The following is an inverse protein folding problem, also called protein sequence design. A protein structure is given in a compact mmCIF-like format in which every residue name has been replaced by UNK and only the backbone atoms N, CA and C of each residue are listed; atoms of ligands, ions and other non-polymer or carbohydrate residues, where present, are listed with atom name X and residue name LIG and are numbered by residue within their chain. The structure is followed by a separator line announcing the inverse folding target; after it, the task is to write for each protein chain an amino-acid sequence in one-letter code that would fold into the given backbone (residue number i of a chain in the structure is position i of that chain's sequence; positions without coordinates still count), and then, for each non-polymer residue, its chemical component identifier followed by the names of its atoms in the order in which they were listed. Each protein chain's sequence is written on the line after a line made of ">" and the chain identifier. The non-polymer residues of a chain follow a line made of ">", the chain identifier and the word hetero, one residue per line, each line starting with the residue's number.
data_IF_293836706476
#
_entry.id   IF_293836706476
#
_cell.length_a   1.000
_cell.length_b   1.000
_cell.length_c   1.000
_cell.angle_alpha   90.00
_cell.angle_beta   90.00
_cell.angle_gamma   90.00
#
_symmetry.space_group_name_H-M   'P 1'
#
loop_
_entity.id
_entity.type
_entity.pdbx_description
1 polymer ?
#
# COMPACT_ATOMS: atom_id res chain seq x y z
N UNK A 1 22.99 -3.77 -1.15
CA UNK A 1 22.65 -2.62 -2.21
C UNK A 1 21.98 -3.06 -3.64
N UNK A 2 22.71 -4.03 -3.90
CA UNK A 2 22.02 -4.12 -5.52
C UNK A 2 21.04 -5.08 -5.43
N UNK A 3 19.54 -5.46 -4.36
CA UNK A 3 18.29 -5.97 -4.61
C UNK A 3 17.62 -4.72 -4.74
N UNK A 4 17.89 -3.82 -3.71
CA UNK A 4 16.49 -2.39 -4.08
C UNK A 4 16.97 -1.45 -4.85
N UNK A 5 17.97 -1.27 -5.36
CA UNK A 5 18.32 -0.62 -6.81
C UNK A 5 17.71 -1.21 -7.80
N UNK A 6 17.79 -3.09 -7.65
CA UNK A 6 17.17 -3.92 -8.90
C UNK A 6 15.47 -3.54 -8.95
N UNK A 7 14.66 -3.67 -7.58
CA UNK A 7 13.44 -3.46 -7.43
C UNK A 7 12.91 -2.31 -8.01
N UNK A 8 13.72 -0.84 -7.68
CA UNK A 8 12.79 -0.05 -8.17
C UNK A 8 13.27 0.66 -9.51
N UNK A 9 14.56 0.13 -10.31
CA UNK A 9 14.80 0.11 -11.43
C UNK A 9 14.17 -0.99 -12.30
N UNK A 10 13.24 -1.94 -11.81
CA UNK A 10 12.53 -2.98 -12.45
C UNK A 10 10.64 -2.19 -12.24
N UNK A 11 10.45 -1.57 -11.94
CA UNK A 11 9.59 -0.89 -11.81
C UNK A 11 9.38 0.24 -13.22
N UNK A 12 10.68 0.96 -13.23
CA UNK A 12 10.42 2.33 -13.82
C UNK A 12 10.40 1.65 -15.61
N UNK A 13 11.36 0.65 -15.85
CA UNK A 13 11.34 0.29 -16.80
C UNK A 13 10.53 -0.61 -17.74
N UNK A 14 9.80 -1.17 -16.77
CA UNK A 14 8.17 -1.73 -17.31
C UNK A 14 7.00 -1.06 -17.83
N UNK A 15 7.27 0.72 -17.24
CA UNK A 15 6.61 1.60 -17.63
C UNK A 15 6.78 2.27 -19.44
N UNK A 16 8.06 2.21 -19.64
CA UNK A 16 8.03 2.65 -21.20
C UNK A 16 8.23 1.81 -22.06
N UNK A 17 7.46 1.15 -22.33
CA UNK A 17 7.70 -0.22 -23.82
C UNK A 17 6.45 -0.76 -24.28
N UNK A 18 5.40 0.32 -23.99
CA UNK A 18 3.80 0.17 -24.49
C UNK A 18 3.49 1.23 -25.14
N UNK A 19 4.49 1.70 -26.21
CA UNK A 19 3.73 2.91 -27.03
C UNK A 19 4.92 2.84 -28.28
N UNK A 20 3.96 2.48 -29.37
CA UNK A 20 4.10 2.49 -31.06
C UNK A 20 5.47 2.22 -31.43
N UNK A 21 5.52 1.20 -32.68
CA UNK A 21 6.52 1.06 -33.71
C UNK A 21 5.83 2.09 -34.85
N UNK A 22 6.81 2.83 -34.77
CA UNK A 22 7.19 2.96 -36.54
C UNK A 22 8.25 3.97 -36.96
N UNK A 23 9.24 3.42 -37.80
CA UNK A 23 10.78 4.30 -37.40
C UNK A 23 11.27 4.97 -38.22
N UNK A 24 12.15 6.29 -37.57
CA UNK A 24 12.74 7.05 -38.81
C UNK A 24 14.44 7.67 -38.28
N UNK A 25 15.28 7.27 -38.95
CA UNK A 25 16.76 7.68 -38.51
C UNK A 25 16.84 9.33 -38.39
N UNK A 26 17.36 9.85 -37.31
CA UNK A 26 18.41 10.58 -37.78
C UNK A 26 19.47 10.87 -36.61
N UNK A 27 21.07 10.73 -36.96
CA UNK A 27 21.73 10.54 -36.01
C UNK A 27 22.42 12.11 -35.58
N UNK A 28 22.02 12.22 -34.21
CA UNK A 28 22.85 13.17 -33.32
C UNK A 28 23.83 13.12 -32.12
N UNK A 29 25.14 12.61 -31.93
CA UNK A 29 25.46 12.41 -31.13
C UNK A 29 25.72 13.65 -30.48
N UNK A 30 25.17 14.20 -29.50
CA UNK A 30 25.45 14.82 -28.10
C UNK A 30 25.61 14.09 -27.20
N UNK A 31 26.29 13.99 -26.41
CA UNK A 31 27.06 13.33 -25.17
C UNK A 31 26.19 13.67 -24.05
N UNK A 32 25.37 13.21 -23.91
CA UNK A 32 24.42 14.03 -22.23
C UNK A 32 24.77 12.79 -21.45
N UNK A 33 26.07 13.28 -20.46
CA UNK A 33 26.53 12.85 -19.31
C UNK A 33 25.30 12.80 -18.50
N UNK A 34 24.94 11.11 -17.99
CA UNK A 34 24.25 10.77 -17.06
C UNK A 34 24.57 11.24 -15.71
N UNK A 35 24.14 12.31 -15.34
CA UNK A 35 23.64 12.86 -13.74
C UNK A 35 22.56 11.58 -13.30
N UNK A 36 23.17 10.43 -12.54
CA UNK A 36 22.29 9.98 -12.12
C UNK A 36 21.57 10.83 -10.36
N UNK A 37 20.71 11.75 -11.24
CA UNK A 37 19.65 12.22 -9.98
C UNK A 37 19.71 10.95 -8.66
N UNK A 38 20.16 10.96 -7.67
CA UNK A 38 19.76 10.48 -6.29
C UNK A 38 18.53 11.23 -6.00
N UNK A 39 18.04 10.11 -5.99
CA UNK A 39 16.57 10.30 -5.35
C UNK A 39 16.49 10.79 -3.77
N UNK A 40 17.40 10.84 -3.41
CA UNK A 40 17.73 10.90 -1.59
C UNK A 40 18.77 11.94 -1.15
N UNK A 41 19.07 13.03 -1.75
CA UNK A 41 19.99 14.09 -1.46
C UNK A 41 19.09 15.01 -0.68
N UNK A 42 18.33 14.74 0.36
CA UNK A 42 17.49 15.35 1.72
C UNK A 42 18.48 15.31 2.46
N UNK A 43 19.60 16.12 2.47
CA UNK A 43 20.19 16.48 4.09
C UNK A 43 19.54 16.49 5.02
N UNK A 44 18.71 15.67 5.39
CA UNK A 44 17.92 15.72 6.29
C UNK A 44 18.78 16.09 8.09
N UNK A 45 18.60 16.86 8.87
CA UNK A 45 19.33 17.10 9.90
C UNK A 45 19.48 15.92 10.65
N UNK A 46 20.94 15.49 11.21
CA UNK A 46 21.61 14.76 11.93
C UNK A 46 20.37 14.61 13.27
N UNK A 47 19.81 13.48 13.50
CA UNK A 47 19.17 13.41 14.90
C UNK A 47 20.31 13.57 16.14
N UNK A 48 19.77 13.83 16.92
CA UNK A 48 20.55 14.06 18.57
C UNK A 48 20.18 12.53 19.29
N UNK A 49 19.37 11.92 18.77
CA UNK A 49 19.23 10.60 19.55
C UNK A 49 18.39 9.07 18.07
N UNK A 50 19.41 7.91 18.41
CA UNK A 50 18.72 7.38 17.17
C UNK A 50 17.14 6.49 18.19
N UNK A 51 16.26 6.69 16.97
CA UNK A 51 15.20 6.05 17.46
C UNK A 51 15.17 4.59 17.79
N UNK A 52 14.92 3.98 18.89
CA UNK A 52 14.57 2.23 18.70
C UNK A 52 12.95 2.29 18.73
N UNK A 53 12.75 0.92 17.51
CA UNK A 53 11.86 1.05 17.07
C UNK A 53 11.75 -0.91 16.98
N UNK A 54 10.11 -0.81 17.99
CA UNK A 54 9.24 -2.31 17.61
C UNK A 54 8.81 -2.38 16.70
N UNK A 55 8.62 -3.79 15.34
CA UNK A 55 8.24 -3.87 14.57
C UNK A 55 6.79 -5.12 15.13
N UNK A 56 5.60 -4.79 14.93
CA UNK A 56 4.14 -5.11 14.84
C UNK A 56 4.16 -5.99 13.55
N UNK A 57 4.05 -6.96 12.81
CA UNK A 57 4.11 -7.51 11.89
C UNK A 57 4.90 -7.30 10.59
N UNK A 58 6.22 -8.50 10.67
CA UNK A 58 7.16 -8.16 9.88
C UNK A 58 6.80 -8.62 8.40
N UNK A 59 5.02 -8.72 8.00
CA UNK A 59 5.16 -8.60 6.33
C UNK A 59 5.69 -7.62 5.65
N UNK A 60 5.18 -8.21 4.52
CA UNK A 60 5.55 -6.28 3.19
C UNK A 60 6.07 -5.29 4.05
N UNK A 61 5.11 -4.52 4.78
CA UNK A 61 4.89 -3.29 5.15
C UNK A 61 5.36 -3.43 6.11
N UNK A 62 5.87 -3.99 7.09
CA UNK A 62 7.15 -4.08 8.60
C UNK A 62 8.18 -4.23 8.00
N UNK A 63 8.60 -4.63 7.16
CA UNK A 63 9.51 -5.06 6.11
C UNK A 63 10.43 -3.67 5.58
N UNK A 64 9.41 -3.00 4.66
CA UNK A 64 9.66 -2.23 4.52
C UNK A 64 10.21 -0.74 5.19
N UNK A 65 9.12 -0.49 6.15
CA UNK A 65 9.41 0.32 7.65
C UNK A 65 10.83 0.35 8.17
N UNK A 66 11.22 -1.61 8.08
CA UNK A 66 12.36 -2.04 8.83
C UNK A 66 13.46 -1.37 8.62
N UNK A 67 13.40 -1.47 6.77
CA UNK A 67 15.11 -0.71 5.87
C UNK A 67 15.34 0.38 6.28
N UNK A 68 14.42 1.31 7.06
CA UNK A 68 14.67 2.48 7.18
C UNK A 68 16.13 2.81 8.45
N UNK A 69 16.15 1.10 9.02
CA UNK A 69 16.96 1.83 10.32
C UNK A 69 18.22 1.17 9.03
N UNK A 70 17.79 -0.16 8.22
CA UNK A 70 19.04 -0.12 7.69
C UNK A 70 19.85 0.79 6.37
N UNK A 71 19.30 1.42 5.63
CA UNK A 71 19.61 3.12 5.20
C UNK A 71 20.08 4.24 5.76
N UNK A 72 19.43 4.50 7.62
CA UNK A 72 19.80 5.07 7.90
C UNK A 72 20.16 5.12 9.72
N UNK A 73 21.28 4.17 9.70
CA UNK A 73 21.80 3.31 11.26
C UNK A 73 21.68 4.22 12.27
N UNK A 74 21.56 5.33 12.11
CA UNK A 74 21.91 6.73 12.76
C UNK A 74 20.71 7.81 13.56
N UNK A 75 20.01 7.02 13.29
CA UNK A 75 18.23 7.30 12.81
C UNK A 75 17.41 6.74 13.89
N UNK A 76 18.04 5.04 13.45
CA UNK A 76 16.61 4.09 13.71
C UNK A 76 17.45 2.82 13.94
N UNK A 77 16.87 2.37 15.01
CA UNK A 77 17.50 0.65 15.38
C UNK A 77 16.21 0.23 15.33
N UNK A 78 15.87 -1.06 14.72
CA UNK A 78 14.83 -2.36 15.27
C UNK A 78 15.32 -3.09 16.25
N UNK A 79 14.78 -2.67 17.46
CA UNK A 79 14.83 -3.78 18.65
C UNK A 79 14.13 -4.35 19.17
N UNK A 80 13.25 -5.08 18.14
CA UNK A 80 12.35 -6.07 18.17
C UNK A 80 11.27 -6.19 17.36
N UNK A 81 10.85 -7.36 16.66
CA UNK A 81 9.94 -7.92 15.84
C UNK A 81 8.58 -9.22 16.59
N UNK A 82 7.29 -8.86 15.77
CA UNK A 82 6.53 -9.79 16.15
C UNK A 82 6.26 -9.88 15.21
N UNK A 83 5.92 -11.37 14.69
CA UNK A 83 5.19 -11.92 13.18
C UNK A 83 4.87 -14.00 13.92
N UNK A 84 3.54 -14.14 14.05
CA UNK A 84 3.60 -15.71 14.46
C UNK A 84 4.43 -16.53 13.14
N UNK A 85 4.94 -15.66 12.41
CA UNK A 85 5.57 -16.78 10.80
C UNK A 85 7.26 -16.93 11.43
N UNK A 86 7.47 -17.75 11.52
CA UNK A 86 9.26 -18.21 11.84
C UNK A 86 10.07 -17.46 10.55
N UNK A 87 9.73 -18.00 9.18
CA UNK A 87 10.63 -17.68 8.12
C UNK A 87 10.44 -15.68 8.32
N UNK A 88 9.66 -14.88 8.58
CA UNK A 88 9.81 -13.85 9.20
C UNK A 88 10.37 -13.52 9.88
N UNK A 89 10.26 -13.84 11.17
CA UNK A 89 11.52 -13.53 12.19
C UNK A 89 13.24 -14.22 11.48
N UNK A 90 12.94 -15.06 11.30
CA UNK A 90 14.48 -15.27 10.43
C UNK A 90 15.05 -14.34 9.56
N UNK A 91 14.11 -13.76 8.85
CA UNK A 91 14.69 -12.12 8.00
C UNK A 91 15.35 -11.09 8.64
N UNK A 92 14.28 -10.97 9.65
CA UNK A 92 14.69 -10.06 10.51
C UNK A 92 16.35 -10.32 10.92
N UNK A 93 16.21 -11.81 12.11
CA UNK A 93 17.71 -11.51 12.22
C UNK A 93 18.67 -11.96 11.29
N UNK A 94 18.55 -11.69 10.59
CA UNK A 94 19.75 -12.10 9.01
C UNK A 94 19.73 -10.05 8.66
N UNK A 95 18.79 -9.62 8.41
CA UNK A 95 18.81 -8.22 8.89
C UNK A 95 19.17 -6.87 10.12
N UNK A 96 18.67 -7.10 11.17
CA UNK A 96 18.67 -6.59 11.87
C UNK A 96 19.41 -7.32 13.71
N UNK A 97 20.40 -6.33 14.25
CA UNK A 97 20.89 -6.64 15.21
C UNK A 97 19.90 -6.69 16.35
N UNK A 98 19.11 -7.84 16.76
CA UNK A 98 18.04 -7.93 17.44
C UNK A 98 18.04 -8.76 18.63
N UNK A 99 18.02 -8.67 20.21
CA UNK A 99 18.70 -9.94 21.31
C UNK A 99 17.43 -10.70 20.99
N UNK A 100 18.07 -12.12 21.13
CA UNK A 100 17.01 -13.25 21.11
C UNK A 100 15.46 -12.98 21.80
N UNK A 101 15.34 -12.34 22.71
CA UNK A 101 14.12 -12.57 23.66
C UNK A 101 13.58 -11.29 23.27
N UNK A 102 13.74 -10.71 21.79
CA UNK A 102 13.19 -9.40 21.63
C UNK A 102 12.14 -10.43 19.92
N UNK A 103 11.72 -11.65 20.02
CA UNK A 103 11.08 -11.80 18.83
C UNK A 103 9.92 -12.73 19.47
N UNK A 104 8.84 -12.07 19.13
CA UNK A 104 7.49 -12.40 19.41
C UNK A 104 6.80 -12.99 18.47
N UNK A 105 5.83 -14.23 19.03
CA UNK A 105 4.64 -14.60 18.50
C UNK A 105 3.52 -13.66 18.21
N UNK A 106 3.04 -13.20 19.06
CA UNK A 106 2.18 -12.28 19.59
C UNK A 106 2.55 -10.65 20.11
N UNK A 107 1.59 -10.10 19.62
CA UNK A 107 2.02 -8.37 20.29
C UNK A 107 1.67 -8.54 22.02
N UNK A 108 1.03 -9.15 22.30
CA UNK A 108 0.75 -9.27 23.59
C UNK A 108 1.89 -9.77 24.47
N UNK A 109 2.81 -10.36 24.17
CA UNK A 109 3.66 -10.39 24.70
C UNK A 109 4.66 -9.73 25.21
N UNK A 110 5.09 -8.75 23.97
CA UNK A 110 5.89 -7.56 23.78
C UNK A 110 5.13 -6.68 24.83
N UNK A 111 3.93 -6.76 24.69
CA UNK A 111 3.13 -5.33 25.22
C UNK A 111 3.07 -5.72 27.36
N UNK A 112 3.23 -7.23 27.22
CA UNK A 112 3.67 -7.55 28.56
C UNK A 112 5.05 -7.05 29.36
N UNK A 113 6.23 -6.99 28.31
CA UNK A 113 7.07 -6.29 29.50
C UNK A 113 7.44 -4.84 29.09
N UNK A 114 8.56 -4.69 30.15
CA UNK A 114 8.44 -3.40 30.28
C UNK A 114 8.92 -2.35 28.58
N UNK A 115 8.46 -0.85 29.12
CA UNK A 115 8.51 -0.70 27.77
C UNK A 115 10.55 -0.39 27.08
N UNK A 116 10.60 -1.29 26.08
CA UNK A 116 12.32 -1.37 25.32
C UNK A 116 12.24 -0.34 24.61
N UNK A 117 11.29 0.09 23.47
CA UNK A 117 11.56 0.81 22.48
C UNK A 117 11.16 2.13 22.37
N UNK A 118 11.55 3.55 21.53
CA UNK A 118 10.82 4.39 22.08
C UNK A 118 9.66 4.74 21.25
N UNK A 119 9.16 3.86 20.24
CA UNK A 119 8.52 3.85 19.36
C UNK A 119 7.97 2.49 18.38
N UNK A 120 6.60 2.08 18.30
CA UNK A 120 6.18 1.21 17.65
C UNK A 120 5.71 1.30 16.20
N UNK A 121 5.77 -0.03 15.47
CA UNK A 121 5.33 0.28 13.73
C UNK A 121 4.29 -0.75 14.12
N UNK A 122 3.13 -0.61 13.80
CA UNK A 122 2.02 -1.43 13.54
C UNK A 122 1.69 -1.59 12.12
N UNK A 123 1.78 -2.67 11.77
CA UNK A 123 1.76 -3.25 10.47
C UNK A 123 0.98 -4.62 9.85
N UNK A 124 0.39 -5.03 11.19
CA UNK A 124 -0.87 -5.98 10.86
C UNK A 124 -2.44 -5.88 9.86
N UNK A 125 -2.66 -6.97 9.48
CA UNK A 125 -3.71 -7.06 8.72
C UNK A 125 -5.24 -6.01 9.46
N UNK A 126 -5.52 -5.16 8.87
CA UNK A 126 -6.57 -3.88 9.39
C UNK A 126 -7.33 -4.03 10.14
N UNK A 127 -7.86 -5.25 10.63
CA UNK A 127 -9.08 -5.11 11.84
C UNK A 127 -7.74 -5.59 13.00
N UNK A 128 -7.10 -5.57 12.74
CA UNK A 128 -5.46 -6.21 14.17
C UNK A 128 -5.03 -4.89 14.46
N UNK A 129 -5.49 -3.75 14.11
CA UNK A 129 -4.83 -2.39 14.30
C UNK A 129 -5.11 -1.69 16.04
N UNK A 130 -6.56 -2.24 16.07
CA UNK A 130 -6.45 -1.18 16.83
C UNK A 130 -6.27 -1.68 18.13
N UNK A 131 -6.24 -3.09 18.84
CA UNK A 131 -5.61 -3.24 20.04
C UNK A 131 -4.47 -3.00 20.11
N UNK A 132 -3.40 -3.74 19.51
CA UNK A 132 -2.43 -3.08 19.98
C UNK A 132 -1.63 -1.62 19.79
N UNK A 133 -2.09 -0.71 19.06
CA UNK A 133 -2.19 0.87 19.04
C UNK A 133 -2.61 0.91 20.25
N UNK A 134 -4.17 0.58 20.59
CA UNK A 134 -4.30 1.45 22.60
C UNK A 134 -3.41 0.93 23.23
N UNK A 135 -3.10 -0.65 23.23
CA UNK A 135 -1.89 -1.22 24.73
C UNK A 135 -0.44 -0.42 24.27
N UNK A 136 -0.23 -0.48 22.69
CA UNK A 136 1.12 0.69 23.20
C UNK A 136 0.85 2.09 23.23
N UNK A 137 0.15 2.50 23.11
CA UNK A 137 0.28 4.26 23.36
C UNK A 137 0.18 4.33 25.08
N UNK A 138 -0.70 2.97 25.67
CA UNK A 138 -1.16 3.30 27.13
C UNK A 138 0.47 3.18 27.69
N UNK A 139 1.66 2.04 27.08
CA UNK A 139 2.57 1.83 27.53
C UNK A 139 3.81 2.71 27.17
N UNK A 140 3.08 4.05 26.87
CA UNK A 140 3.79 5.50 26.10
C UNK A 140 4.86 4.76 25.07
N UNK A 141 4.45 4.41 24.24
CA UNK A 141 5.12 4.20 22.54
C UNK A 141 4.71 5.23 21.65
N UNK A 142 5.39 5.63 21.17
CA UNK A 142 4.85 6.74 19.60
C UNK A 142 4.24 5.45 18.77
N UNK A 143 3.52 5.81 17.94
CA UNK A 143 2.79 5.11 16.98
C UNK A 143 3.10 5.54 15.68
N UNK A 144 3.59 4.51 14.42
CA UNK A 144 3.24 4.62 13.25
C UNK A 144 2.74 3.61 13.07
N UNK A 145 1.41 3.16 12.50
CA UNK A 145 0.41 3.02 12.38
C UNK A 145 0.17 2.78 10.86
N UNK A 146 0.30 1.47 10.30
CA UNK A 146 -0.30 1.44 8.58
C UNK A 146 -1.92 1.90 8.44
N UNK A 147 -2.44 2.18 7.19
CA UNK A 147 -3.63 2.81 6.86
C UNK A 147 -4.35 1.00 6.58
N UNK A 148 -5.94 1.37 6.59
CA UNK A 148 -6.38 2.04 7.68
C UNK A 148 -6.28 2.10 8.61
N UNK A 149 -6.39 3.30 9.56
CA UNK A 149 -6.11 3.74 10.88
C UNK A 149 -6.53 2.11 11.66
N UNK A 150 -8.35 2.30 11.67
CA UNK A 150 -9.05 1.44 11.90
C UNK A 150 -10.31 0.87 10.79
N UNK A 151 -10.97 -0.35 10.79
CA UNK A 151 -11.82 -0.85 10.61
C UNK A 151 -13.20 -0.04 10.69
N UNK A 152 -14.02 0.56 11.85
CA UNK A 152 -14.73 1.23 12.53
C UNK A 152 -14.26 2.93 12.57
N UNK A 153 -15.53 3.47 13.20
CA UNK A 153 -14.85 5.33 13.65
C UNK A 153 -14.98 5.28 14.79
N UNK A 154 -15.35 4.27 15.39
CA UNK A 154 -15.05 3.95 17.08
C UNK A 154 -13.66 3.77 17.32
N UNK A 155 -13.27 2.72 16.39
CA UNK A 155 -11.85 2.38 16.68
C UNK A 155 -10.81 3.40 16.47
N UNK A 156 -11.37 4.22 15.40
CA UNK A 156 -10.27 5.16 14.96
C UNK A 156 -10.62 6.17 16.07
N UNK A 157 -11.48 6.07 16.56
CA UNK A 157 -11.49 7.12 17.63
C UNK A 157 -10.69 6.88 19.37
N UNK A 158 -11.41 5.69 19.49
CA UNK A 158 -10.74 5.37 20.81
C UNK A 158 -9.23 5.67 20.69
N UNK A 159 -8.30 5.11 19.61
CA UNK A 159 -6.81 5.09 19.07
C UNK A 159 -6.28 6.54 19.34
N UNK A 160 -7.16 7.40 18.87
CA UNK A 160 -6.71 8.87 19.06
C UNK A 160 -6.61 9.31 20.28
N UNK A 161 -7.79 9.18 20.79
CA UNK A 161 -8.30 9.59 22.46
C UNK A 161 -6.84 8.63 23.29
N UNK A 162 -6.87 7.47 23.22
CA UNK A 162 -5.88 6.82 24.13
C UNK A 162 -3.97 7.56 23.50
N UNK A 163 -4.11 7.88 22.72
CA UNK A 163 -2.73 8.12 22.23
C UNK A 163 -2.22 9.87 22.40
N UNK A 164 -3.82 10.74 23.07
CA UNK A 164 -3.92 11.76 23.76
C UNK A 164 -3.23 11.88 24.61
N UNK A 165 -4.02 11.19 25.52
CA UNK A 165 -3.99 10.66 27.02
C UNK A 165 -2.52 10.21 27.34
N UNK A 166 -2.30 9.23 26.67
CA UNK A 166 -0.89 8.84 26.67
C UNK A 166 -0.21 9.53 27.06
N UNK A 167 -0.03 11.24 25.98
CA UNK A 167 1.12 11.85 25.78
C UNK A 167 1.97 11.30 24.23
N UNK A 168 1.45 10.33 23.47
CA UNK A 168 2.44 9.98 22.63
C UNK A 168 2.18 10.48 21.46
N UNK A 169 2.40 10.45 20.71
CA UNK A 169 2.57 10.34 18.83
C UNK A 169 1.44 9.41 18.07
N UNK A 170 0.98 9.70 17.25
CA UNK A 170 0.72 9.03 16.31
C UNK A 170 0.54 9.17 14.72
N UNK A 171 1.15 8.51 13.40
CA UNK A 171 1.64 8.86 12.60
C UNK A 171 0.75 7.79 11.65
N UNK A 172 -0.13 7.92 11.30
CA UNK A 172 -1.07 6.85 10.14
C UNK A 172 -0.23 6.57 8.66
N UNK A 173 0.24 5.69 8.42
CA UNK A 173 0.68 5.17 7.03
C UNK A 173 0.15 6.17 5.73
N UNK A 174 -0.66 7.34 5.82
CA UNK A 174 -0.79 7.57 5.01
C UNK A 174 0.09 8.69 3.81
N UNK A 175 1.29 7.48 3.57
CA UNK A 175 1.78 7.55 2.84
C UNK A 175 1.97 8.53 1.29
N UNK A 176 1.13 8.45 0.65
CA UNK A 176 0.82 9.15 -0.53
C UNK A 176 1.20 10.95 -0.53
N UNK A 177 0.84 11.53 1.17
CA UNK A 177 1.38 13.19 1.54
C UNK A 177 2.43 13.40 1.45
N UNK A 178 3.70 12.17 1.47
CA UNK A 178 5.19 12.09 1.65
C UNK A 178 5.40 12.47 -0.12
N UNK A 179 4.42 11.97 -1.01
CA UNK A 179 5.14 11.93 -2.53
C UNK A 179 5.47 13.39 -3.07
N UNK A 180 6.39 13.55 -3.62
CA UNK A 180 6.77 14.84 -4.14
C UNK A 180 5.90 15.87 -4.64
N UNK A 181 4.73 14.93 -5.76
CA UNK A 181 3.84 15.51 -6.46
C UNK A 181 2.82 15.56 -5.89
N UNK A 182 2.52 15.50 -4.57
CA UNK A 182 1.38 15.41 -3.60
C UNK A 182 1.72 17.31 -3.10
N UNK A 183 3.03 16.65 -2.54
CA UNK A 183 3.27 17.88 -1.41
C UNK A 183 3.72 19.30 -2.63
N UNK A 184 3.94 19.29 -3.95
CA UNK A 184 3.96 20.34 -4.64
C UNK A 184 2.54 20.40 -5.04
N UNK A 185 1.48 19.84 -5.09
CA UNK A 185 0.31 20.82 -5.49
C UNK A 185 -0.26 21.13 -4.13
N UNK A 186 0.37 20.67 -2.84
CA UNK A 186 -0.26 21.57 -1.79
C UNK A 186 0.81 22.64 -1.47
N UNK A 187 1.61 22.90 -1.76
CA UNK A 187 2.23 23.55 -1.78
C UNK A 187 2.28 24.91 -2.75
N UNK A 188 1.42 24.57 -3.89
CA UNK A 188 0.94 25.74 -5.16
C UNK A 188 -1.08 26.06 -4.46
N UNK A 189 -1.49 24.90 -4.20
CA UNK A 189 -2.25 25.26 -3.34
C UNK A 189 -2.52 26.69 -1.94
N UNK A 190 -1.11 26.24 -1.37
CA UNK A 190 -0.54 26.81 -0.16
C UNK A 190 -0.65 28.86 -0.38
N UNK A 191 0.41 28.47 -1.67
CA UNK A 191 0.47 29.81 -2.50
C UNK A 191 -0.36 30.53 -3.29
N UNK A 192 -1.39 29.91 -3.12
CA UNK A 192 -2.92 30.90 -4.03
C UNK A 192 -2.29 31.03 -5.39
N UNK A 193 -1.66 29.92 -5.65
CA UNK A 193 -0.96 30.06 -7.74
C UNK A 193 -2.25 30.01 -8.18
N UNK A 194 -3.67 29.36 -7.53
CA UNK A 194 -4.85 28.90 -8.40
C UNK A 194 -5.84 29.11 -8.03
N UNK A 195 -5.49 30.11 -6.50
CA UNK A 195 -6.75 31.09 -6.13
C UNK A 195 -7.23 29.87 -5.14
N UNK A 196 -8.78 30.00 -4.71
CA UNK A 196 -9.52 29.55 -4.03
C UNK A 196 -9.49 28.47 -4.50
N UNK A 197 -9.56 26.54 -3.84
CA UNK A 197 -9.90 25.89 -4.21
C UNK A 197 -11.59 25.96 -4.65
N UNK A 198 -12.33 25.35 -5.53
CA UNK A 198 -13.10 25.05 -5.65
C UNK A 198 -14.05 23.73 -6.32
N UNK A 199 -12.84 22.84 -6.94
CA UNK A 199 -13.55 21.38 -7.27
C UNK A 199 -12.24 20.79 -7.23
N UNK A 200 -12.14 19.67 -6.77
CA UNK A 200 -11.05 18.50 -7.13
C UNK A 200 -11.88 17.28 -7.74
N UNK A 201 -11.43 16.77 -9.21
CA UNK A 201 -11.97 15.88 -9.43
C UNK A 201 -10.49 14.94 -9.21
N UNK A 202 -10.52 13.71 -9.15
CA UNK A 202 -9.72 12.48 -8.88
C UNK A 202 -10.07 11.20 -9.16
N UNK A 203 -8.82 10.52 -9.45
CA UNK A 203 -9.15 9.05 -9.95
C UNK A 203 -7.74 8.58 -9.51
N UNK A 204 -8.40 7.22 -9.12
CA UNK A 204 -7.71 6.36 -8.85
C UNK A 204 -7.47 4.84 -9.41
N UNK A 205 -7.27 4.57 -10.80
CA UNK A 205 -7.32 3.36 -11.44
C UNK A 205 -5.92 2.17 -11.06
N UNK A 206 -6.96 1.53 -9.77
CA UNK A 206 -6.36 0.29 -9.05
C UNK A 206 -5.25 -0.39 -10.24
N UNK A 207 -5.85 -0.68 -11.61
CA UNK A 207 -5.31 -1.59 -12.67
C UNK A 207 -5.94 -2.95 -12.36
N UNK A 208 -6.38 -3.99 -13.64
CA UNK A 208 -7.09 -4.68 -13.22
C UNK A 208 -6.77 -5.84 -12.27
N UNK A 209 -5.46 -6.55 -13.04
CA UNK A 209 -4.48 -7.30 -12.64
C UNK A 209 -4.24 -7.18 -10.77
N UNK A 210 -3.69 -6.31 -10.44
CA UNK A 210 -3.66 -5.40 -9.08
C UNK A 210 -5.32 -6.32 -7.56
N UNK A 211 -6.19 -5.40 -9.04
CA UNK A 211 -7.63 -5.74 -8.24
C UNK A 211 -8.24 -6.92 -7.97
N UNK A 212 -7.71 -7.59 -9.02
CA UNK A 212 -7.87 -9.28 -8.75
C UNK A 212 -6.73 -9.88 -7.89
N UNK A 213 -5.88 -9.54 -7.61
CA UNK A 213 -4.85 -10.32 -6.69
C UNK A 213 -5.49 -9.56 -5.52
N UNK A 214 -5.50 -8.31 -5.35
CA UNK A 214 -5.83 -7.85 -3.69
C UNK A 214 -7.23 -7.99 -3.49
N UNK A 215 -8.28 -7.52 -4.08
CA UNK A 215 -9.63 -7.50 -3.50
C UNK A 215 -10.30 -8.28 -3.99
N UNK A 216 -9.67 -9.33 -4.94
CA UNK A 216 -10.58 -10.56 -5.36
C UNK A 216 -10.08 -12.09 -4.56
N UNK A 217 -8.73 -12.29 -4.82
CA UNK A 217 -8.36 -13.47 -4.18
C UNK A 217 -7.84 -13.39 -2.82
N UNK A 218 -7.15 -11.96 -2.90
CA UNK A 218 -6.36 -11.80 -1.74
C UNK A 218 -7.13 -11.11 -0.30
N UNK A 219 -6.46 -10.60 0.72
CA UNK A 219 -6.70 -10.35 2.04
C UNK A 219 -8.09 -9.47 2.05
N UNK A 220 -7.93 -8.73 0.89
CA UNK A 220 -8.96 -7.31 0.54
C UNK A 220 -10.35 -8.01 0.14
N UNK A 221 -10.70 -9.22 -0.52
CA UNK A 221 -11.90 -10.03 -0.77
C UNK A 221 -12.91 -9.30 -0.64
N UNK A 222 -13.14 -9.56 1.18
CA UNK A 222 -13.98 -9.57 1.73
C UNK A 222 -14.20 -8.57 2.54
N UNK A 223 -15.05 -7.69 2.63
CA UNK A 223 -15.88 -6.70 3.73
C UNK A 223 -15.37 -7.37 5.61
N UNK A 224 -15.68 -9.03 5.71
CA UNK A 224 -15.88 -9.21 6.93
C UNK A 224 -15.00 -9.71 7.74
N UNK A 225 -13.79 -9.58 6.17
CA UNK A 225 -12.36 -10.09 6.61
C UNK A 225 -11.35 -8.85 6.96
N UNK A 226 -11.75 -8.10 6.01
CA UNK A 226 -10.99 -6.71 6.64
C UNK A 226 -11.75 -5.51 6.34
N UNK A 227 -11.98 -5.00 5.24
CA UNK A 227 -13.53 -3.90 5.01
C UNK A 227 -13.57 -3.37 3.71
N UNK A 228 -14.67 -2.40 3.54
CA UNK A 228 -15.10 -2.64 2.00
C UNK A 228 -13.67 -1.29 1.62
N UNK A 229 -14.00 -1.58 0.22
CA UNK A 229 -12.58 -1.15 -0.75
C UNK A 229 -11.96 0.15 -0.46
N UNK A 230 -13.24 1.53 -0.34
CA UNK A 230 -12.90 2.58 -0.37
C UNK A 230 -11.86 2.73 1.07
N UNK A 231 -12.05 1.98 2.20
CA UNK A 231 -11.46 2.26 3.54
C UNK A 231 -9.58 1.47 2.55
N UNK A 232 -10.22 0.36 2.64
CA UNK A 232 -8.74 -0.63 2.91
C UNK A 232 -7.85 -0.16 1.74
N UNK A 233 -8.48 0.74 0.48
CA UNK A 233 -7.42 1.25 -0.75
C UNK A 233 -7.76 2.37 -0.84
N UNK A 234 -8.61 3.38 -1.13
CA UNK A 234 -8.89 5.02 -1.19
C UNK A 234 -8.95 5.36 0.01
N UNK A 235 -8.91 4.83 0.93
CA UNK A 235 -8.22 6.04 1.92
C UNK A 235 -7.35 7.18 1.84
N UNK A 236 -6.10 6.39 1.06
CA UNK A 236 -5.26 7.15 0.57
C UNK A 236 -5.65 8.66 -0.32
N UNK A 237 -7.38 8.31 -1.17
CA UNK A 237 -7.22 8.93 -2.07
C UNK A 237 -7.83 10.24 -1.18
N UNK A 238 -8.88 9.50 -0.54
CA UNK A 238 -9.90 10.64 0.43
C UNK A 238 -8.73 11.29 1.33
N UNK A 239 -7.40 11.00 2.17
CA UNK A 239 -6.74 11.55 2.75
C UNK A 239 -5.98 12.46 2.15
N UNK A 240 -5.88 12.65 0.47
CA UNK A 240 -5.03 13.31 -0.32
C UNK A 240 -6.22 14.07 -0.39
N UNK A 241 -7.49 14.24 -0.32
CA UNK A 241 -8.80 15.29 -0.86
C UNK A 241 -8.98 16.06 0.27
N UNK A 242 -8.66 15.55 1.64
CA UNK A 242 -8.83 16.16 3.00
C UNK A 242 -7.45 17.50 2.55
N UNK A 243 -6.82 16.73 2.40
CA UNK A 243 -5.03 17.09 2.94
C UNK A 243 -5.03 18.54 1.76
N UNK A 244 -5.18 18.36 0.51
CA UNK A 244 -5.58 19.43 -0.29
C UNK A 244 -6.52 20.42 -0.06
N UNK A 245 -7.97 20.23 0.30
CA UNK A 245 -8.83 21.01 0.82
C UNK A 245 -8.52 21.79 2.54
N UNK A 246 -7.42 21.15 2.96
CA UNK A 246 -7.21 21.99 4.02
C UNK A 246 -7.85 21.68 5.27
N UNK A 247 -8.15 22.95 5.99
CA UNK A 247 -9.37 22.75 6.93
C UNK A 247 -10.41 23.27 6.77
N UNK A 248 -10.80 23.09 5.50
CA UNK A 248 -12.32 22.92 4.86
C UNK A 248 -13.36 21.62 5.61
N UNK A 249 -13.92 21.94 6.26
CA UNK A 249 -14.99 20.63 6.75
C UNK A 249 -15.60 19.86 5.21
N UNK A 250 -15.57 18.39 5.25
CA UNK A 250 -16.69 17.74 4.68
C UNK A 250 -18.09 17.56 5.09
N UNK A 251 -19.01 18.54 4.28
CA UNK A 251 -20.25 18.38 5.23
C UNK A 251 -21.34 17.36 4.80
N UNK A 252 -21.34 17.25 3.63
CA UNK A 252 -21.67 15.87 2.98
C UNK A 252 -20.95 14.97 1.88
N UNK A 253 -21.22 13.53 2.14
CA UNK A 253 -20.94 12.36 1.02
C UNK A 253 -22.34 12.14 0.52
N UNK A 254 -21.86 11.66 -1.38
CA UNK A 254 -22.80 10.77 -1.37
C UNK A 254 -21.65 9.77 -2.77
N UNK A 255 -22.24 8.53 -2.64
CA UNK A 255 -21.30 7.68 -2.80
C UNK A 255 -22.30 6.31 -3.56
N UNK A 256 -21.97 6.01 -4.74
CA UNK A 256 -22.70 4.86 -5.15
C UNK A 256 -21.34 3.93 -6.22
N UNK A 257 -21.23 2.34 -5.90
CA UNK A 257 -20.38 1.33 -5.93
C UNK A 257 -21.05 0.02 -6.36
N UNK A 258 -20.47 -0.68 -6.68
CA UNK A 258 -20.49 -1.80 -7.53
C UNK A 258 -19.85 -2.94 -7.68
N UNK A 259 -20.15 -4.46 -7.41
CA UNK A 259 -19.08 -5.38 -7.72
C UNK A 259 -19.81 -6.13 -8.83
N UNK A 260 -19.87 -5.84 -10.19
CA UNK A 260 -20.10 -6.08 -11.43
C UNK A 260 -19.64 -7.08 -11.91
N UNK A 261 -18.34 -6.96 -12.16
CA UNK A 261 -18.03 -8.34 -12.99
C UNK A 261 -16.95 -9.21 -12.04
N UNK A 262 -16.33 -9.39 -10.98
CA UNK A 262 -15.73 -10.83 -10.24
C UNK A 262 -16.80 -11.28 -9.62
N UNK A 263 -17.87 -12.12 -10.67
CA UNK A 263 -19.05 -12.93 -10.23
C UNK A 263 -19.31 -14.04 -10.89
N UNK A 264 -19.57 -15.25 -10.36
CA UNK A 264 -19.86 -15.85 -11.31
C UNK A 264 -21.03 -16.21 -12.64
N UNK A 265 -21.86 -15.12 -12.68
CA UNK A 265 -22.50 -14.61 -13.69
C UNK A 265 -21.54 -14.29 -14.75
N UNK A 266 -20.51 -13.85 -14.52
CA UNK A 266 -19.32 -13.46 -16.20
C UNK A 266 -18.58 -14.33 -16.11
N UNK A 267 -18.34 -15.38 -15.37
CA UNK A 267 -17.63 -16.85 -15.56
C UNK A 267 -17.50 -17.32 -17.29
N UNK A 268 -16.33 -17.00 -17.79
CA UNK A 268 -16.49 -17.91 -19.11
C UNK A 268 -16.77 -19.18 -19.05
N UNK A 269 -17.28 -19.55 -20.13
CA UNK A 269 -18.07 -20.80 -20.88
C UNK A 269 -16.85 -21.49 -20.54
N UNK A 270 -16.65 -22.69 -20.09
CA UNK A 270 -15.16 -23.98 -20.09
C UNK A 270 -13.99 -23.48 -19.08
N UNK A 271 -14.60 -22.06 -17.94
CA UNK A 271 -13.18 -22.01 -17.31
C UNK A 271 -13.38 -22.80 -16.22
N UNK A 272 -12.10 -23.13 -15.66
CA UNK A 272 -11.94 -23.91 -14.46
C UNK A 272 -12.41 -23.55 -12.87
N UNK A 273 -12.13 -23.59 -11.97
CA UNK A 273 -12.33 -22.88 -10.59
C UNK A 273 -10.97 -22.69 -10.45
N UNK A 274 -10.15 -22.76 -10.60
CA UNK A 274 -8.50 -22.97 -10.73
C UNK A 274 -8.09 -22.59 -11.83
N UNK A 275 -7.08 -21.73 -12.12
CA UNK A 275 -6.60 -21.07 -12.80
C UNK A 275 -4.94 -21.88 -13.62
N UNK A 276 -4.18 -22.70 -12.92
CA UNK A 276 -3.64 -23.75 -13.37
C UNK A 276 -4.21 -24.99 -14.25
N UNK A 277 -5.22 -25.18 -14.17
CA UNK A 277 -5.70 -26.37 -15.18
C UNK A 277 -6.92 -25.24 -16.16
N UNK A 278 -6.99 -24.47 -16.40
CA UNK A 278 -8.09 -23.40 -17.07
C UNK A 278 -7.99 -23.85 -18.52
N UNK A 279 -8.71 -24.01 -19.35
CA UNK A 279 -8.33 -24.17 -20.48
C UNK A 279 -8.74 -22.83 -21.58
N UNK A 280 -9.05 -21.63 -20.77
CA UNK A 280 -9.19 -20.22 -21.47
C UNK A 280 -7.72 -19.50 -20.67
N UNK A 281 -7.08 -20.36 -20.16
CA UNK A 281 -5.96 -19.16 -19.47
C UNK A 281 -5.04 -18.43 -20.61
N UNK A 282 -4.98 -19.22 -21.86
CA UNK A 282 -4.07 -18.16 -22.87
C UNK A 282 -5.27 -16.79 -22.77
N UNK A 283 -6.42 -16.67 -22.88
CA UNK A 283 -7.02 -15.11 -23.09
C UNK A 283 -7.52 -14.67 -21.87
N UNK A 284 -7.28 -15.21 -20.80
CA UNK A 284 -7.75 -14.76 -19.44
C UNK A 284 -6.70 -13.55 -19.53
N UNK A 285 -7.42 -12.17 -18.77
CA UNK A 285 -6.60 -11.26 -18.20
C UNK A 285 -6.07 -11.44 -17.14
N UNK A 286 -7.13 -12.25 -16.02
CA UNK A 286 -6.19 -12.57 -14.77
C UNK A 286 -5.64 -13.79 -14.37
N UNK A 287 -5.09 -14.62 -15.78
CA UNK A 287 -4.33 -15.71 -15.54
C UNK A 287 -2.83 -15.78 -14.80
N UNK A 288 -2.92 -16.42 -13.57
CA UNK A 288 -1.85 -16.59 -12.63
C UNK A 288 -0.46 -16.88 -13.55
N UNK A 289 -0.59 -17.35 -15.22
CA UNK A 289 0.69 -17.40 -15.69
C UNK A 289 1.32 -16.28 -15.60
N UNK A 290 -0.26 -15.03 -16.17
CA UNK A 290 0.83 -14.03 -16.20
C UNK A 290 0.74 -12.58 -15.39
N UNK A 291 0.13 -13.41 -14.26
CA UNK A 291 0.67 -12.13 -13.22
C UNK A 291 1.24 -12.97 -12.14
N UNK A 292 2.04 -14.07 -12.00
CA UNK A 292 2.67 -14.32 -11.09
C UNK A 292 3.98 -15.37 -11.77
N UNK A 293 3.48 -16.57 -12.86
CA UNK A 293 4.48 -17.57 -12.65
C UNK A 293 5.72 -16.74 -13.57
N UNK A 294 5.54 -15.85 -14.88
CA UNK A 294 5.98 -15.13 -15.70
C UNK A 294 7.37 -14.20 -15.17
N UNK A 295 7.14 -13.53 -14.20
CA UNK A 295 7.45 -12.58 -13.30
C UNK A 295 8.43 -13.64 -12.49
N UNK A 296 8.21 -14.48 -11.97
CA UNK A 296 9.14 -15.81 -11.44
C UNK A 296 10.13 -16.38 -12.13
N UNK A 297 9.71 -16.91 -13.37
CA UNK A 297 10.32 -17.05 -14.38
C UNK A 297 11.30 -16.09 -14.92
N UNK A 298 11.12 -14.94 -14.66
CA UNK A 298 12.31 -14.00 -14.98
C UNK A 298 13.05 -13.42 -13.63
N UNK A 299 12.93 -14.63 -12.79
CA UNK A 299 13.46 -14.34 -11.25
C UNK A 299 13.01 -13.11 -10.19
N UNK A 300 12.07 -12.29 -10.83
CA UNK A 300 10.82 -11.77 -10.51
C UNK A 300 10.33 -11.86 -8.96
N UNK A 301 10.40 -12.46 -7.58
CA UNK A 301 10.05 -12.63 -6.50
C UNK A 301 9.30 -11.60 -5.75
N UNK A 302 9.00 -10.20 -6.15
CA UNK A 302 8.95 -8.99 -5.65
C UNK A 302 7.41 -9.00 -5.43
N UNK A 303 6.86 -8.27 -4.97
CA UNK A 303 5.10 -8.17 -5.03
C UNK A 303 4.58 -8.37 -6.70
N UNK A 304 3.64 -8.54 -7.09
CA UNK A 304 3.00 -9.36 -5.60
C UNK A 304 3.00 -10.68 -5.91
N UNK A 305 4.30 -11.78 -6.14
CA UNK A 305 4.54 -12.85 -6.08
C UNK A 305 5.23 -13.40 -4.83
N UNK A 306 5.48 -12.52 -3.94
CA UNK A 306 6.18 -12.90 -2.92
C UNK A 306 4.91 -13.05 -1.51
N UNK A 307 3.94 -12.63 -2.15
CA UNK A 307 2.57 -12.42 -0.97
C UNK A 307 1.75 -13.78 -1.20
N UNK A 308 2.33 -14.76 -2.05
CA UNK A 308 1.79 -15.65 -2.48
C UNK A 308 2.57 -16.90 -1.60
N UNK A 309 3.83 -16.77 -1.68
CA UNK A 309 4.99 -17.82 -1.16
C UNK A 309 4.52 -17.37 0.30
N UNK A 310 3.87 -17.89 0.90
CA UNK A 310 3.61 -17.22 2.69
C UNK A 310 4.79 -18.34 3.08
N UNK A 311 5.09 -19.31 3.38
CA UNK A 311 6.06 -19.97 3.48
C UNK A 311 7.75 -19.09 3.47
N UNK A 312 7.85 -17.95 2.83
CA UNK A 312 9.13 -17.25 2.58
C UNK A 312 9.99 -18.07 1.51
N UNK A 313 10.25 -19.43 0.89
CA UNK A 313 10.52 -19.54 -0.18
C UNK A 313 10.37 -19.47 -1.48
N UNK A 314 11.25 -18.67 -1.90
CA UNK A 314 10.93 -17.84 -3.35
C UNK A 314 11.42 -19.05 -4.43
N UNK A 315 11.01 -19.71 -5.08
CA UNK A 315 11.25 -20.50 -6.12
C UNK A 315 9.65 -20.63 -7.13
N UNK A 316 9.79 -21.34 -7.95
CA UNK A 316 8.97 -21.69 -9.10
C UNK A 316 8.03 -22.79 -8.43
N UNK A 317 9.15 -23.64 -7.27
CA UNK A 317 7.78 -25.10 -7.15
C UNK A 317 7.08 -24.93 -6.22
N UNK A 318 7.41 -23.51 -4.86
CA UNK A 318 6.77 -23.37 -3.71
C UNK A 318 5.66 -21.87 -4.66
N UNK A 319 5.99 -21.34 -5.52
CA UNK A 319 4.83 -20.78 -6.07
C UNK A 319 3.82 -21.34 -6.98
N UNK A 320 4.38 -22.70 -7.62
CA UNK A 320 2.86 -23.33 -8.25
C UNK A 320 2.51 -23.94 -7.57
N UNK A 321 2.81 -24.62 -6.54
CA UNK A 321 2.45 -25.38 -5.07
C UNK A 321 0.79 -24.39 -4.56
N UNK A 322 1.61 -23.13 -4.00
CA UNK A 322 0.99 -22.04 -3.45
C UNK A 322 -0.70 -21.48 -4.48
N UNK A 323 0.09 -21.46 -5.66
CA UNK A 323 -1.00 -20.93 -6.46
C UNK A 323 -1.96 -22.19 -7.03
N UNK A 324 -1.71 -24.02 -6.68
CA UNK A 324 -2.10 -25.31 -6.96
C UNK A 324 -3.34 -25.07 -5.45
N UNK A 325 -2.98 -24.90 -4.73
CA UNK A 325 -3.65 -24.87 -3.11
C UNK A 325 -4.28 -23.68 -2.67
N UNK A 326 -3.49 -22.70 -2.73
CA UNK A 326 -3.85 -21.19 -2.42
C UNK A 326 -4.74 -20.86 -2.84
N UNK A 327 -5.41 -19.17 -2.04
CA UNK A 327 -6.24 -18.65 -2.27
C UNK A 327 -6.26 -17.87 -4.05
N UNK A 328 -4.89 -17.56 -4.50
CA UNK A 328 -4.58 -17.12 -5.43
C UNK A 328 -4.47 -17.87 -6.69
N UNK A 329 -4.91 -19.17 -6.76
CA UNK A 329 -4.95 -19.90 -7.72
C UNK A 329 -6.53 -19.80 -8.08
N UNK A 330 -7.23 -19.49 -7.76
CA UNK A 330 -8.43 -19.28 -7.74
C UNK A 330 -9.01 -18.72 -8.76
N UNK A 331 -10.01 -19.32 -9.86
CA UNK A 331 -10.86 -18.71 -10.84
C UNK A 331 -11.29 -17.49 -9.77
N UNK A 332 -11.06 -15.86 -10.59
CA UNK A 332 -11.75 -14.96 -10.06
C UNK A 332 -13.05 -14.32 -10.23
N UNK A 333 -13.76 -15.16 -11.28
CA UNK A 333 -15.11 -15.35 -11.49
C UNK A 333 -15.87 -16.78 -10.00
N UNK A 334 -14.99 -17.13 -9.54
CA UNK A 334 -15.68 -18.06 -8.71
C UNK A 334 -15.15 -17.82 -7.03
N UNK A 335 -14.59 -16.76 -6.96
CA UNK A 335 -14.05 -16.15 -5.88
C UNK A 335 -15.41 -15.73 -4.55
N UNK A 336 -15.25 -15.30 -3.19
CA UNK A 336 -16.51 -15.14 -2.46
C UNK A 336 -16.36 -13.77 -2.11
N UNK A 337 -15.30 -12.80 -2.96
CA UNK A 337 -15.34 -11.17 -2.87
C UNK A 337 -16.55 -10.47 -2.77
N UNK A 338 -16.90 -9.70 -2.06
CA UNK A 338 -18.11 -8.85 -1.93
C UNK A 338 -18.10 -7.65 -1.78
N UNK A 339 -16.50 -6.84 -1.84
CA UNK A 339 -16.33 -5.29 -1.96
C UNK A 339 -16.46 -4.83 -3.25
N UNK A 340 -16.35 -3.70 -3.10
CA UNK A 340 -16.92 -3.35 -4.76
C UNK A 340 -15.72 -3.05 -5.70
N UNK A 341 -15.76 -3.36 -6.77
CA UNK A 341 -14.85 -3.22 -7.82
C UNK A 341 -14.76 -1.59 -8.54
N UNK A 342 -15.42 -0.65 -8.15
CA UNK A 342 -15.55 0.47 -8.68
C UNK A 342 -16.53 1.21 -8.24
N UNK A 343 -16.42 2.58 -7.55
CA UNK A 343 -17.19 3.06 -6.92
C UNK A 343 -16.79 5.01 -7.02
N UNK A 344 -18.06 5.56 -7.22
CA UNK A 344 -17.71 6.88 -7.15
C UNK A 344 -18.27 7.68 -5.88
N UNK A 345 -17.27 8.51 -5.77
CA UNK A 345 -17.88 9.22 -4.40
C UNK A 345 -17.89 10.90 -4.77
N UNK A 346 -18.85 11.47 -4.17
CA UNK A 346 -19.12 13.20 -4.34
C UNK A 346 -18.86 13.43 -3.09
N UNK A 347 -18.47 14.67 -2.60
CA UNK A 347 -18.50 15.06 -1.46
C UNK A 347 -18.32 17.06 -1.82
N UNK A 348 -19.20 17.39 -0.29
CA UNK A 348 -19.27 18.71 -0.61
C UNK A 348 -18.73 19.24 0.66
N UNK A 349 -17.53 20.29 0.71
CA UNK A 349 -17.40 20.61 2.02
C UNK A 349 -17.35 22.40 2.19
N UNK A 350 -17.15 22.68 3.34
CA UNK A 350 -17.24 24.17 3.54
C UNK A 350 -17.10 25.29 2.39
N UNK A 351 -17.84 26.15 2.38
CA UNK A 351 -17.50 27.10 1.30
C UNK A 351 -18.03 26.74 -0.42
N UNK A 352 -19.00 25.31 0.20
CA UNK A 352 -19.75 25.36 -1.34
C UNK A 352 -18.46 24.53 -2.17
N UNK A 353 -17.41 24.01 -1.88
CA UNK A 353 -16.42 23.25 -2.49
C UNK A 353 -17.09 21.79 -2.68
N UNK A 354 -16.28 21.44 -3.73
CA UNK A 354 -16.86 20.03 -4.76
C UNK A 354 -16.01 18.99 -4.36
N UNK A 355 -16.18 17.78 -4.59
CA UNK A 355 -15.39 16.82 -4.83
C UNK A 355 -15.93 15.59 -5.98
N UNK A 356 -15.31 15.36 -6.77
CA UNK A 356 -15.94 13.42 -7.65
C UNK A 356 -14.37 12.74 -7.32
N UNK A 357 -14.33 11.63 -6.91
CA UNK A 357 -13.74 10.75 -6.70
C UNK A 357 -14.17 9.24 -7.30
N UNK A 358 -13.17 8.90 -8.15
CA UNK A 358 -13.51 7.63 -8.74
C UNK A 358 -12.46 6.32 -8.53
N UNK A 359 -13.00 5.47 -7.91
CA UNK A 359 -11.92 4.26 -7.93
C UNK A 359 -12.11 3.07 -8.59
N UNK A 360 -11.15 2.82 -9.62
CA UNK A 360 -11.59 1.98 -10.80
C UNK A 360 -10.56 0.43 -10.71
N UNK A 361 -11.11 -0.46 -10.61
CA UNK A 361 -10.80 -1.79 -11.11
C UNK A 361 -10.30 -2.34 -11.63
N UNK A 362 -10.15 -1.77 -13.03
CA UNK A 362 -10.61 -2.31 -14.12
C UNK A 362 -9.51 -1.64 -15.37
N UNK A 363 -8.48 -0.84 -14.81
CA UNK A 363 -7.55 0.21 -15.64
C UNK A 363 -6.66 -1.00 -16.30
N UNK A 364 -5.85 -0.53 -17.30
CA UNK A 364 -4.36 -0.75 -17.63
C UNK A 364 -3.21 -0.80 -16.62
N UNK A 365 -3.01 0.40 -16.87
CA UNK A 365 -2.45 1.03 -16.09
C UNK A 365 -2.61 1.25 -14.52
N UNK A 366 -1.45 0.82 -13.82
CA UNK A 366 -1.31 0.17 -12.28
C UNK A 366 -1.18 1.37 -11.46
N UNK A 367 -2.10 2.42 -10.72
CA UNK A 367 -1.95 3.19 -9.65
C UNK A 367 -1.50 4.62 -10.45
N UNK A 368 -1.68 4.64 -11.42
CA UNK A 368 -1.45 6.21 -12.11
C UNK A 368 -3.11 6.90 -11.92
N UNK A 369 -2.57 7.61 -10.39
CA UNK A 369 -3.71 8.22 -10.32
C UNK A 369 -3.75 9.86 -11.44
N UNK A 370 -5.08 10.55 -11.81
CA UNK A 370 -4.92 11.47 -12.41
C UNK A 370 -5.94 12.41 -11.55
N UNK A 371 -5.70 13.90 -11.24
CA UNK A 371 -5.89 14.68 -10.22
C UNK A 371 -5.73 16.28 -11.12
N UNK A 372 -7.48 17.20 -10.86
CA UNK A 372 -7.60 17.65 -11.67
C UNK A 372 -8.13 19.13 -10.47
N UNK A 373 -7.47 20.02 -9.95
CA UNK A 373 -7.95 20.69 -9.11
C UNK A 373 -8.12 22.33 -9.61
N UNK A 374 -9.52 22.34 -9.88
CA UNK A 374 -10.04 23.80 -10.05
C UNK A 374 -9.96 24.79 -8.93
N UNK A 375 -9.29 26.12 -9.32
CA UNK A 375 -9.23 27.21 -8.53
C UNK A 375 -10.20 28.26 -9.26
N UNK A 376 -10.39 29.03 -8.16
CA UNK A 376 -10.67 30.78 -8.62
C UNK A 376 -9.93 31.22 -9.87
N UNK A 377 -8.83 31.12 -9.57
CA UNK A 377 -7.70 31.96 -10.61
C UNK A 377 -7.15 30.71 -11.82
N UNK A 378 -7.69 29.12 -11.94
CA UNK A 378 -7.03 28.49 -13.03
C UNK A 378 -7.22 27.00 -12.66
N UNK A 379 -6.30 26.35 -12.78
CA UNK A 379 -6.31 24.39 -12.83
C UNK A 379 -4.68 24.52 -13.18
#
# INVERSE_FOLDING_TARGET
>A
MDFFNKMFKSNSRNMETAASSDPQESNDKTDVENKEDSFFDFELPVPTRCVTVLIVGGGSRGTVYSYFAVNFPKRMKVVGVVDPRSCVKEKFKTVHDIDEDKYFDDWKEAAEMEKFAGAVVIATPDRLHKDPAVAFAKKGYHILLEKPMAVTPEDCHEIVETCKESGVMLAVGHVLRYHPSSQKIKELIDAGVIGDVVHIQHLEPVGHWHFAHSFVRGNWGKESESTFTLMSKSCHDIDLVCYWMGKNRCLKVSSFGTLSHFTKENKPKDASSRCLDCSVEETCPYSVQKIYLKYAQQGCFSWPTSVVCSNGVYDIESLTEALRTGPYGRCVYDCDNDVCSNQVVNMEFEGGRTVAFTMMGFTQALGVRSTTIYGSKGH
#
